data_IF_948256449440
#
_entry.id   IF_948256449440
#
_cell.length_a   1.000
_cell.length_b   1.000
_cell.length_c   1.000
_cell.angle_alpha   90.00
_cell.angle_beta   90.00
_cell.angle_gamma   90.00
#
_symmetry.space_group_name_H-M   'P 1'
#
loop_
_entity.id
_entity.type
_entity.pdbx_description
1 polymer ?
#
# COMPACT_ATOMS: atom_id res chain seq x y z
N UNK A 1 -19.61 2.57 8.08
CA UNK A 1 -19.21 1.04 8.97
C UNK A 1 -19.34 0.02 7.73
N UNK A 2 -18.96 -0.09 6.52
CA UNK A 2 -18.97 -1.28 5.66
C UNK A 2 -19.55 -2.99 6.61
N UNK A 3 -20.45 -3.33 5.96
CA UNK A 3 -20.74 -4.76 7.22
C UNK A 3 -19.84 -5.68 6.23
N UNK A 4 -19.61 -6.59 7.43
CA UNK A 4 -18.62 -7.88 7.51
C UNK A 4 -18.51 -8.73 6.07
N UNK A 5 -20.45 -8.21 5.96
CA UNK A 5 -21.12 -9.45 4.08
C UNK A 5 -20.69 -8.80 3.24
N UNK A 6 -20.83 -7.50 3.42
CA UNK A 6 -20.62 -6.33 2.16
C UNK A 6 -19.01 -6.84 2.10
N UNK A 7 -18.22 -6.75 2.47
CA UNK A 7 -16.88 -6.99 1.85
C UNK A 7 -16.35 -8.54 1.85
N UNK A 8 -17.39 -9.27 2.13
CA UNK A 8 -17.34 -10.50 1.35
C UNK A 8 -17.29 -10.78 0.44
N UNK A 9 -18.55 -10.07 0.13
CA UNK A 9 -19.21 -9.20 -1.47
C UNK A 9 -17.72 -9.28 -2.13
N UNK A 10 -17.26 -7.98 -1.55
CA UNK A 10 -16.10 -7.35 -2.57
C UNK A 10 -15.01 -8.28 -3.01
N UNK A 11 -14.60 -9.33 -2.00
CA UNK A 11 -13.46 -10.29 -2.58
C UNK A 11 -14.29 -11.19 -3.27
N UNK A 12 -15.16 -11.34 -3.67
CA UNK A 12 -16.17 -12.74 -4.30
C UNK A 12 -15.84 -12.11 -5.85
N UNK A 13 -15.89 -10.75 -6.33
CA UNK A 13 -16.71 -9.98 -7.54
C UNK A 13 -15.79 -9.50 -8.95
N UNK A 14 -14.08 -9.95 -8.01
CA UNK A 14 -13.31 -9.50 -8.81
C UNK A 14 -12.03 -9.87 -9.22
N UNK A 15 -12.04 -11.36 -8.62
CA UNK A 15 -10.72 -12.15 -9.25
C UNK A 15 -9.54 -12.08 -8.27
N UNK A 16 -8.82 -10.28 -8.57
CA UNK A 16 -7.70 -10.05 -7.19
C UNK A 16 -8.35 -9.73 -5.63
N UNK A 17 -7.54 -9.63 -5.14
CA UNK A 17 -7.73 -9.60 -3.59
C UNK A 17 -7.55 -8.15 -3.64
N UNK A 18 -8.18 -7.33 -2.65
CA UNK A 18 -7.58 -5.99 -2.06
C UNK A 18 -6.41 -5.81 -1.94
N UNK A 19 -6.25 -4.55 -2.03
CA UNK A 19 -4.20 -4.22 -1.52
C UNK A 19 -4.33 -2.62 -0.37
N UNK A 20 -4.24 -3.41 0.53
CA UNK A 20 -4.25 -2.33 1.86
C UNK A 20 -2.68 -1.43 2.09
N UNK A 21 -2.68 -0.13 1.33
CA UNK A 21 -1.64 0.70 1.40
C UNK A 21 -1.28 1.21 3.13
N UNK A 22 -0.57 0.77 4.15
CA UNK A 22 -0.58 1.12 5.28
C UNK A 22 0.49 2.29 5.70
N UNK A 23 0.38 3.56 5.72
CA UNK A 23 1.33 4.69 6.40
C UNK A 23 2.43 4.42 6.87
N UNK A 24 2.08 3.14 7.79
CA UNK A 24 3.30 2.73 8.71
C UNK A 24 2.75 3.62 10.04
N UNK A 25 3.27 2.97 11.30
CA UNK A 25 2.82 3.13 12.84
C UNK A 25 1.38 3.00 12.70
N UNK A 26 0.62 1.83 12.24
CA UNK A 26 -0.15 1.68 12.82
C UNK A 26 -0.52 0.97 13.95
N UNK A 27 -1.88 0.88 14.21
CA UNK A 27 -2.07 1.29 16.01
C UNK A 27 -2.01 -0.35 16.17
N UNK A 28 -1.27 -0.66 17.07
CA UNK A 28 -1.01 -2.15 17.64
C UNK A 28 -1.55 -2.55 18.99
N UNK A 29 -2.33 -1.80 19.48
CA UNK A 29 -2.56 -1.29 21.03
C UNK A 29 -3.66 -1.10 21.13
N UNK A 30 -4.84 -0.64 20.96
CA UNK A 30 -5.74 0.39 21.09
C UNK A 30 -7.06 -0.52 20.21
N UNK A 31 -7.16 0.17 19.13
CA UNK A 31 -8.60 0.13 18.54
C UNK A 31 -7.88 -1.23 17.12
N UNK A 32 -7.09 -0.50 16.58
CA UNK A 32 -6.24 -1.55 16.32
C UNK A 32 -7.13 -1.61 14.30
N UNK A 33 -7.76 -0.76 13.78
CA UNK A 33 -8.99 -0.70 13.08
C UNK A 33 -7.91 -1.11 12.34
N UNK A 34 -7.21 -0.91 11.30
CA UNK A 34 -6.78 -1.69 9.79
C UNK A 34 -6.66 -2.38 10.36
N UNK A 35 -5.72 -3.56 11.14
CA UNK A 35 -5.02 -4.64 11.22
C UNK A 35 -6.48 -5.35 11.36
N UNK A 36 -7.38 -5.03 12.37
CA UNK A 36 -8.78 -5.85 12.02
C UNK A 36 -9.83 -5.79 11.05
N UNK A 37 -9.51 -4.81 10.08
CA UNK A 37 -9.82 -4.75 8.59
C UNK A 37 -9.44 -5.76 7.78
N UNK A 38 -7.85 -5.72 8.21
CA UNK A 38 -7.07 -6.64 7.09
C UNK A 38 -7.47 -7.93 7.46
N UNK A 39 -7.40 -8.38 8.68
CA UNK A 39 -7.77 -9.58 9.62
C UNK A 39 -9.08 -10.37 9.10
N UNK A 40 -10.39 -9.57 8.81
CA UNK A 40 -11.18 -9.63 8.07
C UNK A 40 -11.45 -10.05 7.12
N UNK A 41 -10.94 -9.37 5.85
CA UNK A 41 -10.40 -9.38 4.38
C UNK A 41 -9.82 -10.37 4.31
N UNK A 42 -8.62 -10.73 5.18
CA UNK A 42 -8.10 -12.38 4.88
C UNK A 42 -8.96 -13.48 5.28
N UNK A 43 -10.18 -13.21 5.95
CA UNK A 43 -11.44 -14.85 6.63
C UNK A 43 -11.12 -14.86 7.79
N UNK A 44 -10.67 -14.29 8.62
CA UNK A 44 -11.05 -14.16 9.95
C UNK A 44 -10.41 -16.00 10.21
N UNK A 45 -11.18 -16.59 11.19
CA UNK A 45 -11.07 -17.74 11.59
C UNK A 45 -10.35 -18.98 10.45
N UNK A 46 -11.12 -18.28 9.23
CA UNK A 46 -10.35 -19.86 7.98
C UNK A 46 -9.21 -18.86 7.38
N UNK A 47 -8.88 -18.23 7.86
CA UNK A 47 -8.01 -17.16 7.32
C UNK A 47 -6.36 -18.03 7.14
N UNK A 48 -5.69 -18.03 6.85
CA UNK A 48 -3.94 -18.34 6.32
C UNK A 48 -3.53 -16.87 6.02
N UNK A 49 -2.91 -16.37 6.87
CA UNK A 49 -1.75 -15.28 6.46
C UNK A 49 -0.23 -15.37 6.48
N UNK A 50 0.42 -14.92 5.60
CA UNK A 50 1.82 -15.11 5.86
C UNK A 50 2.24 -13.68 5.44
N UNK A 51 3.24 -13.49 7.01
CA UNK A 51 3.76 -12.17 7.15
C UNK A 51 5.35 -12.54 6.21
N UNK A 52 5.46 -11.04 5.68
CA UNK A 52 7.02 -10.96 5.22
C UNK A 52 7.50 -10.17 5.79
N UNK A 53 8.83 -10.78 6.31
CA UNK A 53 9.64 -9.74 7.11
C UNK A 53 10.60 -9.26 6.78
N UNK A 54 11.07 -9.24 5.09
CA UNK A 54 12.09 -8.92 5.02
C UNK A 54 12.51 -7.54 5.10
N UNK A 55 11.96 -6.76 5.32
CA UNK A 55 11.94 -5.21 5.10
C UNK A 55 12.77 -4.73 6.38
N UNK A 56 12.10 -6.10 7.49
CA UNK A 56 12.40 -5.83 9.01
C UNK A 56 13.98 -5.93 9.43
N UNK A 57 14.85 -4.94 10.41
CA UNK A 57 15.77 -5.66 10.95
C UNK A 57 14.90 -6.16 12.05
N UNK A 58 14.04 -6.41 12.41
CA UNK A 58 13.64 -7.53 13.89
C UNK A 58 13.46 -8.66 12.95
N UNK A 59 13.57 -9.16 12.04
CA UNK A 59 13.39 -10.43 11.72
C UNK A 59 12.30 -11.40 11.88
N UNK A 60 12.87 -12.48 13.06
CA UNK A 60 11.66 -13.17 14.20
C UNK A 60 10.84 -12.68 14.73
N UNK A 61 11.60 -11.77 15.57
CA UNK A 61 11.24 -10.99 16.78
C UNK A 61 9.46 -10.18 15.53
N UNK A 62 9.87 -9.56 14.58
CA UNK A 62 9.11 -8.75 13.65
C UNK A 62 7.25 -9.93 13.19
N UNK A 63 7.70 -11.17 12.80
CA UNK A 63 7.00 -12.06 12.62
C UNK A 63 5.67 -12.49 13.74
N UNK A 64 6.56 -12.58 14.63
CA UNK A 64 6.14 -12.96 15.88
C UNK A 64 5.37 -12.09 16.50
N UNK A 65 5.57 -10.84 16.47
CA UNK A 65 4.45 -9.93 16.77
C UNK A 65 3.42 -9.53 16.04
N UNK A 66 3.83 -10.07 14.61
CA UNK A 66 2.37 -10.00 14.14
C UNK A 66 1.47 -11.20 13.97
N UNK A 67 2.39 -11.94 14.41
CA UNK A 67 1.80 -13.75 14.60
C UNK A 67 0.38 -13.73 15.72
N UNK A 68 1.16 -12.89 16.83
CA UNK A 68 0.43 -12.76 18.07
C UNK A 68 -0.59 -11.37 17.61
N UNK A 69 -0.13 -10.65 16.79
CA UNK A 69 -1.41 -9.63 16.74
C UNK A 69 -2.68 -9.96 15.68
N UNK A 70 -2.28 -10.90 14.81
CA UNK A 70 -3.31 -11.54 14.02
C UNK A 70 -4.28 -12.78 14.99
N UNK A 71 -3.39 -13.68 15.47
CA UNK A 71 -3.76 -14.58 16.10
C UNK A 71 -5.01 -14.07 17.24
N UNK A 72 -5.04 -12.94 17.67
CA UNK A 72 -5.72 -11.88 18.52
C UNK A 72 -7.03 -11.57 17.89
N UNK A 73 -6.64 -11.58 16.55
CA UNK A 73 -8.02 -11.40 15.33
C UNK A 73 -8.28 -13.06 15.30
N UNK A 74 -8.21 -13.72 15.63
CA UNK A 74 -9.01 -14.68 15.06
C UNK A 74 -8.43 -15.83 13.99
N UNK A 75 -7.29 -15.09 13.68
CA UNK A 75 -6.79 -15.51 12.18
C UNK A 75 -6.21 -17.07 12.42
N UNK A 76 -7.16 -18.08 11.57
CA UNK A 76 -6.60 -19.52 11.77
C UNK A 76 -5.30 -20.20 11.41
N UNK A 77 -4.89 -19.42 11.17
CA UNK A 77 -2.98 -19.75 10.10
C UNK A 77 -2.49 -18.68 10.17
N UNK A 78 -1.17 -18.53 10.42
CA UNK A 78 -0.28 -17.16 10.73
C UNK A 78 1.40 -17.91 10.04
N UNK A 79 1.88 -17.49 8.62
CA UNK A 79 3.06 -18.28 8.19
C UNK A 79 3.67 -17.04 8.20
N UNK A 80 5.41 -17.20 9.34
CA UNK A 80 6.29 -16.24 9.01
C UNK A 80 7.18 -16.80 7.78
N UNK A 81 7.70 -15.34 7.01
CA UNK A 81 8.40 -15.99 6.06
C UNK A 81 9.75 -14.41 6.08
N UNK A 82 10.76 -14.77 6.41
CA UNK A 82 12.05 -13.88 6.32
C UNK A 82 12.93 -13.86 5.48
N UNK A 83 13.02 -13.99 4.22
CA UNK A 83 14.33 -14.30 3.49
C UNK A 83 14.94 -13.23 3.59
N UNK A 84 16.46 -13.32 3.66
CA UNK A 84 17.35 -12.49 4.19
C UNK A 84 18.39 -11.82 3.27
N UNK A 85 18.37 -12.76 2.26
CA UNK A 85 18.94 -12.95 0.62
C UNK A 85 18.37 -13.54 -0.43
N UNK A 86 18.52 -13.31 -1.59
CA UNK A 86 18.08 -13.37 -2.61
C UNK A 86 17.59 -14.74 -2.91
N UNK A 87 18.24 -15.60 -2.67
CA UNK A 87 18.67 -16.92 -2.78
C UNK A 87 17.74 -17.85 -2.20
N UNK A 88 17.71 -17.15 -0.56
CA UNK A 88 16.52 -17.90 -0.33
C UNK A 88 14.89 -17.52 -0.82
N UNK A 89 14.51 -16.34 -0.93
CA UNK A 89 13.32 -16.25 -1.79
C UNK A 89 13.16 -16.77 -3.10
N UNK A 90 14.26 -16.92 -3.42
CA UNK A 90 13.92 -18.15 -4.85
C UNK A 90 13.66 -19.92 -4.54
N UNK A 91 14.04 -19.93 -3.35
CA UNK A 91 13.55 -21.43 -2.89
C UNK A 91 12.25 -21.57 -2.92
N UNK A 92 11.49 -22.90 -3.42
CA UNK A 92 10.45 -23.28 -3.47
C UNK A 92 9.42 -23.50 -2.31
N UNK A 93 10.17 -23.36 -1.48
CA UNK A 93 9.30 -24.18 -0.37
C UNK A 93 9.08 -22.33 0.58
N UNK A 94 9.59 -21.57 0.25
CA UNK A 94 8.40 -20.65 0.87
C UNK A 94 7.62 -19.96 -0.23
N UNK A 95 8.02 -20.12 -1.87
CA UNK A 95 6.67 -20.12 -2.36
C UNK A 95 5.73 -21.12 -2.16
N UNK A 96 5.82 -21.92 -1.94
CA UNK A 96 4.66 -22.63 -1.69
C UNK A 96 3.51 -22.47 -0.26
N UNK A 97 4.17 -22.00 0.89
CA UNK A 97 3.70 -21.40 2.08
C UNK A 97 2.59 -20.73 1.90
N UNK A 98 2.44 -20.03 0.16
CA UNK A 98 1.69 -19.14 0.05
C UNK A 98 0.53 -19.58 -0.61
N UNK A 99 1.07 -20.69 -1.34
CA UNK A 99 -0.53 -21.35 -2.16
C UNK A 99 -1.93 -21.36 -1.43
N UNK A 100 -2.27 -21.13 -0.36
CA UNK A 100 -3.57 -21.57 0.11
C UNK A 100 -3.30 -20.49 1.21
N UNK A 101 -2.85 -19.08 0.69
CA UNK A 101 -2.64 -17.97 2.04
C UNK A 101 -3.91 -17.27 1.08
N UNK A 102 -5.05 -16.31 2.53
CA UNK A 102 -5.60 -15.97 2.03
C UNK A 102 -5.83 -14.12 1.97
N UNK A 103 -4.25 -13.69 2.85
CA UNK A 103 -3.49 -12.49 3.40
C UNK A 103 -2.31 -12.91 3.04
N UNK A 104 -1.36 -11.53 2.85
CA UNK A 104 -0.38 -11.80 2.46
C UNK A 104 0.12 -10.32 3.61
N UNK A 105 0.98 -10.16 4.37
CA UNK A 105 1.45 -8.72 4.43
C UNK A 105 2.54 -8.17 4.83
N UNK A 106 2.94 -7.76 4.35
CA UNK A 106 4.38 -6.72 4.05
C UNK A 106 4.76 -5.90 5.19
N UNK A 107 6.03 -6.73 6.30
CA UNK A 107 6.42 -5.21 7.50
C UNK A 107 6.85 -4.03 6.90
N UNK A 108 7.16 -3.24 7.65
CA UNK A 108 7.48 -2.05 7.60
C UNK A 108 8.96 -2.17 7.81
N UNK A 109 10.15 -1.09 7.43
CA UNK A 109 11.47 -1.20 7.61
C UNK A 109 12.67 -0.47 6.52
N UNK A 110 13.09 -1.42 5.80
CA UNK A 110 13.72 -0.82 4.59
C UNK A 110 13.25 -1.11 3.30
N UNK A 111 12.58 -0.23 2.38
CA UNK A 111 11.85 -0.96 1.40
C UNK A 111 13.00 -1.19 0.05
N UNK A 112 13.66 -0.92 0.31
CA UNK A 112 15.37 -1.21 -0.90
C UNK A 112 16.02 -2.91 -0.46
N UNK A 113 16.11 -2.85 0.75
CA UNK A 113 15.79 -4.60 1.25
C UNK A 113 14.63 -5.42 0.71
N UNK A 114 13.87 -4.85 0.99
CA UNK A 114 12.30 -5.85 0.24
C UNK A 114 12.81 -5.97 -0.97
N UNK A 115 13.01 -4.95 -1.66
CA UNK A 115 12.80 -4.91 -3.21
C UNK A 115 14.00 -6.27 -3.68
N UNK A 116 14.97 -5.32 -3.58
CA UNK A 116 16.37 -6.13 -3.89
C UNK A 116 16.44 -7.63 -3.68
N UNK A 117 15.91 -8.07 -2.44
CA UNK A 117 15.89 -9.78 -1.87
C UNK A 117 14.41 -10.49 -2.65
N UNK A 118 13.44 -9.40 -2.46
CA UNK A 118 11.96 -10.26 -3.38
C UNK A 118 11.90 -10.49 -5.09
N UNK A 119 11.76 -9.01 -5.49
CA UNK A 119 11.68 -8.55 -6.56
C UNK A 119 12.39 -9.67 -7.74
N UNK A 120 11.09 -10.19 -8.45
CA UNK A 120 11.36 -10.67 -9.32
C UNK A 120 11.87 -12.32 -9.05
N UNK A 121 11.74 -12.67 -7.85
CA UNK A 121 11.54 -14.58 -7.37
C UNK A 121 10.51 -15.12 -7.58
N UNK A 122 10.56 -16.85 -6.92
CA UNK A 122 9.77 -17.42 -6.88
C UNK A 122 8.85 -16.74 -6.20
N UNK A 123 9.69 -16.27 -4.65
CA UNK A 123 8.37 -15.57 -3.43
C UNK A 123 7.83 -14.58 -4.14
N UNK A 124 8.28 -13.49 -4.88
CA UNK A 124 7.18 -12.43 -5.30
C UNK A 124 6.59 -13.14 -6.41
N UNK A 125 6.56 -14.01 -7.33
CA UNK A 125 5.58 -14.32 -8.26
C UNK A 125 4.47 -15.34 -7.63
N UNK A 126 4.77 -16.19 -6.04
CA UNK A 126 3.91 -16.55 -5.43
C UNK A 126 3.32 -15.81 -4.86
N UNK A 127 3.12 -14.40 -4.43
CA UNK A 127 2.77 -13.18 -3.93
C UNK A 127 1.79 -12.80 -4.47
N UNK A 128 2.59 -12.53 -6.10
CA UNK A 128 1.00 -12.21 -7.41
C UNK A 128 0.56 -13.37 -7.43
N UNK A 129 0.68 -14.61 -7.09
CA UNK A 129 -0.68 -15.26 -8.00
C UNK A 129 -1.51 -15.64 -6.59
N UNK A 130 -1.41 -15.53 -5.39
CA UNK A 130 -1.98 -15.19 -4.03
C UNK A 130 -2.56 -13.83 -4.05
N UNK A 131 -2.35 -13.10 -4.35
CA UNK A 131 -3.17 -11.98 -4.96
C UNK A 131 -4.30 -12.50 -6.04
N UNK A 132 -3.86 -12.54 -6.72
CA UNK A 132 -4.50 -13.15 -8.66
C UNK A 132 -5.86 -14.14 -8.16
N UNK A 133 -5.60 -14.72 -6.98
CA UNK A 133 -6.73 -15.61 -6.23
C UNK A 133 -7.69 -15.10 -5.09
N UNK A 134 -7.56 -13.85 -5.05
CA UNK A 134 -8.46 -13.22 -4.42
C UNK A 134 -8.25 -13.06 -2.93
N UNK A 135 -6.41 -13.10 -2.29
CA UNK A 135 -6.05 -12.92 -1.22
C UNK A 135 -5.33 -11.83 -1.30
N UNK A 136 -5.92 -10.86 0.31
CA UNK A 136 -5.67 -9.68 0.55
C UNK A 136 -4.38 -9.27 0.80
N UNK A 137 -3.45 -8.25 -0.34
CA UNK A 137 -2.39 -7.79 0.34
C UNK A 137 -2.22 -6.35 1.14
N UNK A 138 -1.60 -6.78 2.59
CA UNK A 138 -1.40 -5.45 2.96
C UNK A 138 -0.11 -5.22 3.06
N UNK A 139 0.95 -3.92 2.99
CA UNK A 139 1.83 -3.19 3.96
C UNK A 139 2.11 -2.42 4.60
N UNK A 140 2.77 -2.44 5.18
CA UNK A 140 3.10 -1.23 6.02
C UNK A 140 4.36 -0.33 5.88
N UNK A 141 4.82 0.82 5.77
CA UNK A 141 5.54 1.88 5.69
C UNK A 141 6.60 1.48 4.00
N UNK A 142 7.75 0.59 3.98
CA UNK A 142 8.37 -0.18 3.44
C UNK A 142 7.54 -0.98 2.57
N UNK A 143 6.66 -1.64 3.08
CA UNK A 143 6.13 -3.03 2.49
C UNK A 143 4.88 -2.03 1.71
N UNK A 144 3.82 -0.59 1.94
CA UNK A 144 3.67 -0.19 1.23
C UNK A 144 4.27 0.36 -0.10
N UNK A 145 5.18 0.74 0.49
CA UNK A 145 6.12 1.59 -0.81
C UNK A 145 6.53 0.51 -2.16
N UNK A 146 6.90 -0.47 -1.68
CA UNK A 146 7.20 -1.47 -2.25
C UNK A 146 5.90 -2.03 -3.19
N UNK A 147 4.92 -1.99 -2.50
CA UNK A 147 3.57 -2.10 -3.69
C UNK A 147 3.73 -2.15 -5.18
N UNK A 148 4.08 -0.49 -5.33
CA UNK A 148 3.92 0.27 -6.33
C UNK A 148 5.33 -0.57 -7.57
N UNK A 149 4.97 -0.19 -8.98
CA UNK A 149 5.94 -0.55 -10.17
C UNK A 149 7.09 0.60 -9.93
N UNK A 150 6.66 1.64 -9.54
CA UNK A 150 7.68 2.44 -9.27
C UNK A 150 7.77 3.10 -7.38
N UNK A 151 8.83 2.61 -6.96
CA UNK A 151 8.70 2.70 -5.82
C UNK A 151 9.54 3.72 -4.99
N UNK A 152 9.04 4.58 -3.84
CA UNK A 152 9.84 5.66 -3.54
C UNK A 152 10.98 5.07 -2.85
N UNK A 153 12.15 5.12 -3.36
CA UNK A 153 13.36 4.47 -2.43
C UNK A 153 13.87 5.50 -1.29
N UNK A 154 14.11 7.03 -1.44
CA UNK A 154 14.14 7.83 -0.72
C UNK A 154 13.89 8.76 -0.73
N UNK A 155 14.56 10.28 -0.32
CA UNK A 155 14.48 11.01 -0.52
C UNK A 155 14.00 12.17 0.78
N UNK A 156 14.54 13.67 0.49
CA UNK A 156 14.48 14.36 1.72
C UNK A 156 12.73 15.08 1.86
N UNK A 157 12.30 15.29 3.26
CA UNK A 157 11.84 16.30 3.72
C UNK A 157 11.57 17.53 3.22
N UNK A 158 10.51 18.37 3.19
CA UNK A 158 10.48 19.45 2.70
C UNK A 158 8.84 20.02 2.17
N UNK A 159 8.41 21.12 2.11
CA UNK A 159 7.65 21.56 1.39
C UNK A 159 7.29 22.06 -0.20
N UNK A 160 8.40 22.28 -0.48
CA UNK A 160 9.04 23.06 -1.54
C UNK A 160 9.26 21.66 -2.54
N UNK A 161 8.75 21.69 -3.94
CA UNK A 161 8.99 20.62 -4.70
C UNK A 161 10.49 20.85 -5.24
N UNK A 162 11.73 20.28 -5.25
CA UNK A 162 12.68 20.62 -5.79
C UNK A 162 13.22 19.23 -6.37
N UNK A 163 14.09 19.72 -7.58
CA UNK A 163 14.87 18.44 -8.52
C UNK A 163 15.86 17.40 -8.19
N UNK A 164 16.14 17.04 -7.61
CA UNK A 164 16.27 15.42 -6.96
C UNK A 164 15.91 15.15 -5.55
N UNK A 165 14.97 15.59 -5.42
CA UNK A 165 14.42 16.02 -4.07
C UNK A 165 14.14 14.17 -3.58
N UNK A 166 13.51 13.33 -4.46
CA UNK A 166 13.73 12.30 -4.35
C UNK A 166 14.15 11.01 -5.35
N UNK A 167 14.44 9.54 -4.83
CA UNK A 167 14.49 8.81 -5.85
C UNK A 167 13.87 7.63 -5.87
N UNK A 168 13.40 7.01 -7.40
CA UNK A 168 12.74 5.95 -6.97
C UNK A 168 13.14 4.67 -7.94
N UNK A 169 13.06 3.94 -6.96
CA UNK A 169 13.51 2.33 -7.54
C UNK A 169 12.13 1.28 -8.18
N UNK A 170 12.67 0.10 -8.80
CA UNK A 170 11.73 -0.88 -8.71
C UNK A 170 11.14 -1.51 -7.90
N UNK A 171 9.65 -1.22 -7.07
CA UNK A 171 8.97 -2.50 -6.70
C UNK A 171 8.27 -3.81 -7.00
N UNK A 172 7.89 -4.10 -6.07
CA UNK A 172 6.74 -5.64 -6.42
C UNK A 172 5.98 -5.63 -7.70
N UNK A 173 5.43 -4.30 -8.44
CA UNK A 173 4.58 -4.43 -9.36
C UNK A 173 3.49 -4.75 -9.50
N UNK A 174 2.51 -4.70 -7.92
CA UNK A 174 1.50 -4.69 -7.58
C UNK A 174 0.18 -4.01 -8.17
N UNK A 175 0.59 -2.30 -7.67
CA UNK A 175 0.04 -1.64 -8.41
C UNK A 175 1.31 -0.99 -10.02
N UNK A 176 0.15 -0.13 -10.76
CA UNK A 176 0.81 0.09 -11.60
C UNK A 176 0.49 1.57 -11.80
N UNK A 177 1.13 2.64 -12.34
CA UNK A 177 0.92 4.11 -12.32
C UNK A 177 0.58 4.93 -10.73
N UNK A 178 0.99 4.38 -9.52
CA UNK A 178 1.47 5.06 -8.64
C UNK A 178 2.61 5.08 -8.28
N UNK A 179 2.58 5.60 -7.62
CA UNK A 179 4.33 6.17 -6.21
C UNK A 179 3.62 6.50 -4.76
N UNK A 180 4.06 5.74 -3.98
CA UNK A 180 3.21 5.41 -2.63
C UNK A 180 4.35 6.21 -1.75
N UNK A 181 4.64 7.29 -1.05
CA UNK A 181 5.09 7.58 -0.01
C UNK A 181 4.75 7.92 1.29
N UNK A 182 4.81 6.78 1.71
CA UNK A 182 4.50 6.81 3.88
C UNK A 182 4.98 7.75 4.36
N UNK A 183 4.10 7.53 5.76
CA UNK A 183 4.91 8.49 6.83
C UNK A 183 4.62 10.32 6.50
N UNK A 184 3.78 10.44 5.75
CA UNK A 184 3.51 11.79 4.42
C UNK A 184 3.35 12.86 5.65
N UNK A 185 2.79 12.78 6.78
CA UNK A 185 2.43 13.86 7.82
C UNK A 185 3.80 14.79 8.07
N UNK A 186 4.81 13.81 7.71
CA UNK A 186 6.58 14.33 8.34
C UNK A 186 6.97 15.13 7.54
N UNK A 187 6.00 16.04 6.59
CA UNK A 187 6.90 16.86 5.46
C UNK A 187 7.03 16.42 4.20
N UNK A 188 6.73 14.96 3.70
CA UNK A 188 6.80 14.65 2.93
C UNK A 188 6.31 15.24 1.24
N UNK A 189 5.19 16.18 1.25
CA UNK A 189 4.91 16.67 -0.03
C UNK A 189 5.15 17.00 -0.55
N UNK A 190 6.49 18.25 -0.36
CA UNK A 190 7.48 18.53 -1.75
C UNK A 190 8.00 17.30 -2.30
N UNK A 191 8.31 16.33 -1.64
CA UNK A 191 9.54 15.28 -2.69
C UNK A 191 8.27 13.97 -3.50
N UNK A 192 7.13 14.33 -2.87
CA UNK A 192 6.00 14.00 -3.66
C UNK A 192 5.30 14.41 -5.04
N UNK A 193 5.26 15.88 -4.62
CA UNK A 193 4.96 16.95 -5.70
C UNK A 193 5.86 16.76 -7.05
N UNK A 194 7.18 16.34 -6.07
CA UNK A 194 8.48 16.85 -7.16
C UNK A 194 8.26 15.70 -8.21
N UNK A 195 8.30 14.05 -7.47
CA UNK A 195 7.97 13.06 -8.60
C UNK A 195 6.90 13.03 -9.19
N UNK A 196 6.01 13.57 -9.21
CA UNK A 196 4.94 13.53 -10.00
C UNK A 196 4.83 14.93 -10.87
N UNK A 197 5.69 15.86 -10.85
CA UNK A 197 6.48 17.16 -11.61
C UNK A 197 7.01 16.04 -12.98
N UNK A 198 7.64 15.28 -11.87
CA UNK A 198 8.62 14.58 -13.19
C UNK A 198 8.34 13.52 -14.40
N UNK A 199 6.81 12.87 -13.23
CA UNK A 199 6.60 11.81 -13.87
C UNK A 199 4.75 11.99 -13.69
N UNK A 200 4.47 12.94 -14.85
CA UNK A 200 2.93 13.00 -14.62
C UNK A 200 1.72 12.23 -14.87
N UNK A 201 2.16 10.90 -15.77
CA UNK A 201 1.60 9.66 -15.87
C UNK A 201 1.05 8.87 -14.13
N UNK A 202 1.89 8.94 -13.30
CA UNK A 202 1.76 8.55 -12.02
C UNK A 202 1.03 9.72 -11.15
N UNK A 203 0.06 8.84 -10.47
CA UNK A 203 -0.46 9.41 -9.15
C UNK A 203 -0.11 9.23 -7.84
N UNK A 204 0.86 10.74 -7.34
CA UNK A 204 0.77 10.53 -5.65
C UNK A 204 0.50 10.04 -5.14
N UNK A 205 0.31 9.02 -4.36
CA UNK A 205 -0.11 8.17 -3.09
C UNK A 205 0.39 8.80 -1.66
N UNK A 206 0.46 9.86 -1.21
CA UNK A 206 0.33 10.09 0.47
C UNK A 206 -0.54 9.55 1.39
N UNK A 207 0.38 8.51 2.03
CA UNK A 207 -0.13 7.86 3.22
C UNK A 207 0.15 8.31 5.01
N UNK A 208 -0.66 9.08 5.70
CA UNK A 208 -0.14 9.41 7.10
C UNK A 208 -0.10 8.15 7.96
N UNK A 209 0.57 8.43 8.93
CA UNK A 209 1.11 7.41 9.93
C UNK A 209 -0.84 6.51 10.54
N UNK A 210 -1.32 5.53 10.85
CA UNK A 210 -2.34 5.19 11.14
C UNK A 210 -3.03 5.36 10.18
N UNK A 211 -2.95 4.83 8.59
CA UNK A 211 -3.69 5.68 8.11
C UNK A 211 -4.03 4.26 7.03
N UNK A 212 -4.60 3.62 6.27
CA UNK A 212 -4.68 2.77 5.25
C UNK A 212 -5.48 3.26 3.81
N UNK A 213 -5.12 2.85 2.71
CA UNK A 213 -5.60 3.42 1.69
C UNK A 213 -6.28 1.68 1.34
N UNK A 214 -7.15 1.02 1.39
CA UNK A 214 -7.85 -0.05 0.44
C UNK A 214 -8.10 0.15 -0.88
N UNK A 215 -7.18 -0.26 -1.84
CA UNK A 215 -7.60 -0.29 -2.85
C UNK A 215 -8.11 -1.63 -3.51
N UNK A 216 -9.23 -1.63 -4.47
CA UNK A 216 -9.97 -2.87 -4.65
C UNK A 216 -9.71 -3.07 -5.95
N UNK A 217 -9.60 -4.36 -6.70
CA UNK A 217 -9.56 -4.93 -7.84
C UNK A 217 -10.38 -3.72 -9.16
N UNK A 218 -11.37 -3.22 -8.95
CA UNK A 218 -12.26 -2.34 -10.11
C UNK A 218 -11.32 -1.14 -9.72
N UNK A 219 -10.54 -0.25 -8.82
CA UNK A 219 -9.79 0.60 -8.88
C UNK A 219 -10.09 1.97 -8.15
N UNK A 220 -11.63 1.64 -7.24
CA UNK A 220 -11.89 2.15 -5.93
C UNK A 220 -10.80 1.95 -4.75
N UNK A 221 -10.85 3.05 -4.41
CA UNK A 221 -10.03 3.11 -3.01
C UNK A 221 -11.17 3.72 -1.81
N UNK A 222 -10.57 2.78 -0.56
CA UNK A 222 -11.60 3.37 0.71
C UNK A 222 -10.51 3.94 1.75
N UNK A 223 -10.51 4.93 2.40
CA UNK A 223 -9.46 5.03 3.20
C UNK A 223 -10.16 5.27 4.58
N UNK A 224 -8.86 4.12 5.53
CA UNK A 224 -9.35 3.60 6.87
C UNK A 224 -7.70 4.50 7.80
N UNK A 225 -8.34 5.26 8.97
CA UNK A 225 -7.62 5.47 10.10
C UNK A 225 -7.25 6.66 10.37
N UNK A 226 -6.59 7.06 10.91
CA UNK A 226 -6.60 8.00 12.09
C UNK A 226 -6.12 9.50 11.16
N UNK A 227 -5.50 9.57 10.34
CA UNK A 227 -4.89 10.78 9.67
C UNK A 227 -5.96 10.42 8.18
N UNK A 228 -5.13 11.33 7.15
CA UNK A 228 -5.66 11.25 5.63
C UNK A 228 -4.54 10.25 4.49
N UNK A 229 -4.83 10.26 3.89
CA UNK A 229 -4.62 9.91 2.20
C UNK A 229 -4.61 11.51 1.41
N UNK A 230 -3.38 11.05 0.86
CA UNK A 230 -3.28 12.55 -0.04
C UNK A 230 -3.02 11.92 -1.12
N UNK A 231 -3.92 12.21 -2.53
CA UNK A 231 -3.55 12.06 -3.97
C UNK A 231 -2.92 13.14 -4.45
N UNK A 232 -1.75 13.11 -5.34
CA UNK A 232 -1.69 14.15 -6.12
C UNK A 232 -2.06 13.89 -7.22
N UNK A 233 -2.30 14.49 -7.91
CA UNK A 233 -2.68 13.99 -9.39
C UNK A 233 -2.15 15.07 -10.77
N UNK A 234 -1.21 14.52 -11.36
CA UNK A 234 -0.29 15.49 -12.59
C UNK A 234 -0.79 15.66 -14.14
N UNK A 235 -2.33 14.84 -13.86
CA UNK A 235 -2.59 15.04 -15.65
C UNK A 235 -2.75 16.42 -16.24
N UNK A 236 -2.77 17.29 -15.63
CA UNK A 236 -2.68 19.27 -15.82
C UNK A 236 -1.63 19.77 -15.38
N UNK A 237 -0.07 19.07 -15.06
CA UNK A 237 0.64 19.35 -14.56
C UNK A 237 1.72 20.42 -15.71
N UNK A 238 1.71 22.02 -15.48
CA UNK A 238 2.92 22.49 -16.03
C UNK A 238 3.81 22.35 -14.99
N UNK A 239 5.16 22.30 -15.30
CA UNK A 239 6.45 22.15 -14.60
C UNK A 239 7.37 22.27 -15.81
N UNK A 240 8.64 22.90 -15.46
CA UNK A 240 10.15 23.27 -15.69
C UNK A 240 11.04 21.94 -15.76
N UNK A 241 10.39 21.18 -14.68
CA UNK A 241 11.55 19.57 -14.24
C UNK A 241 12.33 19.43 -15.05
N UNK A 242 12.09 18.90 -16.45
CA UNK A 242 12.81 18.48 -17.46
C UNK A 242 13.63 19.34 -17.76
N UNK A 243 13.79 20.75 -17.35
CA UNK A 243 15.10 22.04 -17.14
C UNK A 243 16.29 22.16 -15.94
N UNK A 244 15.49 21.80 -15.10
CA UNK A 244 15.70 21.82 -13.69
C UNK A 244 17.68 21.65 -13.05
N UNK A 245 17.97 21.60 -12.83
CA UNK A 245 19.54 21.62 -12.19
C UNK A 245 19.80 21.83 -11.23
N UNK A 246 20.36 20.60 -10.62
CA UNK A 246 21.01 20.19 -9.59
C UNK A 246 19.60 19.92 -8.44
N UNK A 247 19.56 20.89 -6.93
CA UNK A 247 18.39 20.62 -6.37
C UNK A 247 17.62 21.70 -5.94
N UNK A 248 17.24 22.73 -7.35
CA UNK A 248 16.60 23.80 -7.38
C UNK A 248 15.22 23.50 -7.47
N UNK A 249 14.55 24.70 -6.25
CA UNK A 249 13.35 24.34 -6.73
C UNK A 249 12.67 24.44 -8.52
N UNK A 250 11.57 23.79 -8.04
CA UNK A 250 10.82 23.55 -9.46
C UNK A 250 9.64 23.95 -9.24
N UNK A 251 9.37 24.82 -10.74
CA UNK A 251 8.10 24.94 -11.18
C UNK A 251 6.84 23.74 -11.08
N UNK A 252 5.66 23.96 -10.44
CA UNK A 252 5.01 23.17 -10.33
C UNK A 252 3.45 23.73 -10.63
N UNK A 253 2.41 24.08 -11.43
CA UNK A 253 0.96 24.53 -12.03
C UNK A 253 -0.07 23.18 -12.00
N UNK A 254 -1.22 23.87 -11.59
CA UNK A 254 -1.61 22.48 -12.02
C UNK A 254 -1.99 21.04 -11.29
N UNK A 255 -1.03 20.83 -10.78
CA UNK A 255 -1.26 19.57 -9.84
C UNK A 255 -2.65 19.39 -9.01
N UNK A 256 -3.40 18.73 -9.40
CA UNK A 256 -4.79 18.34 -7.85
C UNK A 256 -4.75 17.69 -7.11
N UNK A 257 -5.06 18.05 -5.84
CA UNK A 257 -4.82 17.75 -4.72
C UNK A 257 -5.67 17.14 -4.11
N UNK A 258 -6.12 16.07 -3.47
CA UNK A 258 -7.32 15.47 -2.84
C UNK A 258 -6.38 15.26 -1.32
N UNK A 259 -7.21 15.60 -0.36
CA UNK A 259 -6.89 15.22 0.86
C UNK A 259 -7.59 14.20 1.41
N UNK A 260 -7.61 13.12 1.33
CA UNK A 260 -9.24 12.12 2.26
C UNK A 260 -8.98 11.27 3.28
N UNK A 261 -9.76 12.34 4.41
CA UNK A 261 -10.10 11.19 6.08
C UNK A 261 -10.71 10.07 5.91
N UNK A 262 -10.59 9.67 6.68
CA UNK A 262 -11.47 8.02 7.20
C UNK A 262 -13.24 8.06 6.44
N UNK A 263 -13.15 6.87 5.69
CA UNK A 263 -14.43 6.36 5.27
C UNK A 263 -14.38 7.51 3.84
N UNK A 264 -13.55 7.72 3.52
CA UNK A 264 -13.69 8.37 1.86
C UNK A 264 -13.33 7.29 0.96
N UNK A 265 -14.73 7.26 0.08
CA UNK A 265 -14.19 6.79 -1.15
C UNK A 265 -13.73 7.33 -2.41
N UNK A 266 -12.87 6.75 -3.49
CA UNK A 266 -12.17 7.49 -4.44
C UNK A 266 -12.13 6.59 -5.69
N UNK A 267 -12.21 6.86 -7.16
CA UNK A 267 -12.01 6.22 -8.16
C UNK A 267 -10.82 6.33 -8.55
N UNK A 268 -9.93 5.73 -8.46
CA UNK A 268 -8.69 5.88 -8.63
C UNK A 268 -8.39 5.55 -10.72
N UNK A 269 -9.06 5.07 -11.30
CA UNK A 269 -9.70 5.33 -13.01
C UNK A 269 -9.37 6.57 -13.33
N UNK A 270 -10.77 7.04 -12.59
CA UNK A 270 -11.61 8.57 -13.53
C UNK A 270 -10.71 9.69 -12.19
N UNK A 271 -9.91 9.39 -11.46
CA UNK A 271 -9.62 10.16 -11.11
C UNK A 271 -10.51 11.10 -10.23
N UNK A 272 -11.23 10.62 -9.48
CA UNK A 272 -12.56 11.24 -8.90
C UNK A 272 -12.82 11.30 -7.64
N UNK A 273 -13.42 12.00 -6.84
CA UNK A 273 -14.08 11.42 -5.45
C UNK A 273 -15.46 10.81 -5.49
N UNK A 274 -15.63 9.56 -4.91
CA UNK A 274 -16.85 9.20 -5.14
C UNK A 274 -17.68 9.97 -3.97
N UNK A 275 -19.10 9.75 -3.82
CA UNK A 275 -20.17 10.27 -2.98
C UNK A 275 -20.05 9.22 -2.03
N UNK A 276 -20.11 7.49 -2.87
CA UNK A 276 -20.84 6.50 -1.87
C UNK A 276 -19.74 5.47 -2.22
N UNK A 277 -20.02 4.29 -1.60
CA UNK A 277 -19.29 3.22 -1.66
C UNK A 277 -19.95 2.50 -2.68
N UNK A 278 -18.82 1.50 -4.15
CA UNK A 278 -19.57 1.14 -4.94
C UNK A 278 -20.50 0.25 -4.54
N UNK A 279 -21.69 -0.15 -5.39
CA UNK A 279 -22.71 -0.81 -5.11
C UNK A 279 -23.74 -0.26 -3.83
N UNK A 280 -23.55 0.84 -3.75
CA UNK A 280 -24.78 1.14 -3.15
C UNK A 280 -25.60 2.19 -3.62
N UNK A 281 -26.34 2.11 -4.61
CA UNK A 281 -27.67 2.76 -5.24
C UNK A 281 -27.99 3.80 -4.31
N UNK A 282 -28.00 5.06 -3.78
CA UNK A 282 -28.99 5.78 -2.83
C UNK A 282 -30.36 5.58 -3.29
N UNK A 283 -31.07 4.56 -2.25
CA UNK A 283 -32.59 4.24 -2.33
C UNK A 283 -33.08 6.42 -2.36
N UNK A 284 -33.56 6.74 -3.72
CA UNK A 284 -34.00 7.81 -3.56
C UNK A 284 -35.13 8.10 -2.78
N UNK A 285 -34.95 9.16 -1.67
CA UNK A 285 -35.92 9.45 -0.53
C UNK A 285 -36.98 10.22 -1.63
N UNK A 286 -38.01 9.94 -1.95
CA UNK A 286 -39.67 10.28 -2.17
C UNK A 286 -39.54 11.44 -1.28
#
# INVERSE_FOLDING_TARGET
MTSNDELRKLRTLAGAGPVMLIGGAEDKVRDKVILSRFATLAGGADGHVAVISTASSLGEAAIERYRELFAGFGIGRVTGLGPEERSQAQDPELAKALVDSTGVFLTGGNQLRLSSVVAGTRLADAILRAHDRGAVLAGTSAGASAMATHMMAFGRSGETPKNRMAQLAAGLGILQNVVIDQHFERGRFGRLLAVVAQSPALVGVGLDEDTCAIVYADRTMEVVGRGAVTLIDGSHVVTDAHRAKGHKPIMVSGALVHSLPDGTWFDLRGRTLLADPPGQEREASE
#
